data_IF_739892542182
#
_entry.id   IF_739892542182
#
_cell.length_a   1.000
_cell.length_b   1.000
_cell.length_c   1.000
_cell.angle_alpha   90.00
_cell.angle_beta   90.00
_cell.angle_gamma   90.00
#
_symmetry.space_group_name_H-M   'P 1'
#
loop_
_entity.id
_entity.type
_entity.pdbx_description
1 polymer ?
#
# COMPACT_ATOMS: atom_id res chain seq x y z
N UNK A 1 -9.39 12.95 28.51
CA UNK A 1 -9.27 11.52 27.74
C UNK A 1 -8.15 11.87 26.40
N UNK A 2 -7.09 11.63 26.62
CA UNK A 2 -5.82 12.18 25.04
C UNK A 2 -6.74 10.78 23.88
N UNK A 3 -6.51 11.54 23.18
CA UNK A 3 -6.48 10.92 21.53
C UNK A 3 -5.45 11.03 20.84
N UNK A 4 -4.93 9.87 20.64
CA UNK A 4 -4.27 9.69 19.66
C UNK A 4 -4.77 8.98 18.17
N UNK A 5 -4.32 9.86 16.90
CA UNK A 5 -5.39 9.12 15.70
C UNK A 5 -3.49 8.38 15.23
N UNK A 6 -3.63 7.51 14.69
CA UNK A 6 -2.49 7.03 13.46
C UNK A 6 -3.64 7.24 12.08
N UNK A 7 -2.66 7.74 10.77
CA UNK A 7 -3.69 7.33 9.66
C UNK A 7 -2.28 6.54 8.59
N UNK A 8 -2.81 5.44 8.49
CA UNK A 8 -2.22 4.64 7.64
C UNK A 8 -1.73 3.51 8.46
N UNK A 9 -2.18 2.07 7.81
CA UNK A 9 -1.58 0.48 8.42
C UNK A 9 -0.69 0.12 7.44
N UNK A 10 0.16 1.33 7.27
CA UNK A 10 1.63 0.75 6.85
C UNK A 10 2.33 0.26 7.39
N UNK A 11 3.58 0.12 7.43
CA UNK A 11 4.95 -0.83 8.26
C UNK A 11 5.15 0.28 9.27
N UNK A 12 5.17 1.21 9.33
CA UNK A 12 5.25 2.42 10.81
C UNK A 12 3.77 2.59 10.88
N UNK A 13 2.93 2.43 10.63
CA UNK A 13 1.44 2.52 11.54
C UNK A 13 0.91 1.39 12.07
N UNK A 14 1.56 0.54 11.63
CA UNK A 14 0.99 -1.04 12.75
C UNK A 14 2.18 -1.16 13.67
N UNK A 15 3.34 -0.74 13.43
CA UNK A 15 4.62 -0.60 14.45
C UNK A 15 3.82 0.28 15.59
N UNK A 16 3.90 1.91 15.68
CA UNK A 16 3.40 2.52 16.18
C UNK A 16 2.11 2.45 17.03
N UNK A 17 0.65 1.63 16.57
CA UNK A 17 0.06 1.09 17.00
C UNK A 17 0.32 0.10 18.04
N UNK A 18 1.11 -1.09 17.60
CA UNK A 18 1.41 -1.65 18.99
C UNK A 18 1.68 -1.36 19.89
N UNK A 19 2.91 -0.10 19.52
CA UNK A 19 3.63 0.00 20.44
C UNK A 19 2.77 0.85 21.58
N UNK A 20 1.74 1.86 21.13
CA UNK A 20 1.00 2.63 22.02
C UNK A 20 0.07 1.79 22.64
N UNK A 21 -0.81 1.01 22.07
CA UNK A 21 -1.67 -0.22 22.57
C UNK A 21 -0.91 -1.37 23.55
N UNK A 22 0.90 -0.71 23.15
CA UNK A 22 1.20 -1.97 24.61
C UNK A 22 1.03 -1.35 25.75
N UNK A 23 1.76 -0.05 25.46
CA UNK A 23 2.21 1.35 26.58
C UNK A 23 1.08 1.80 27.19
N UNK A 24 -0.29 1.75 26.90
CA UNK A 24 -1.31 2.35 27.29
C UNK A 24 -2.40 1.46 27.46
N UNK A 25 -1.84 -0.12 27.77
CA UNK A 25 -2.82 -0.97 27.10
C UNK A 25 -3.58 -0.67 28.79
N UNK A 26 -3.56 -0.16 29.93
CA UNK A 26 -4.05 -0.19 31.02
C UNK A 26 -4.38 1.20 31.21
N UNK A 27 -4.32 2.25 30.40
CA UNK A 27 -4.21 3.07 30.91
C UNK A 27 -5.99 3.94 30.89
N UNK A 28 -7.29 4.40 31.08
CA UNK A 28 -8.04 4.90 30.43
C UNK A 28 -8.25 5.72 30.02
N UNK A 29 -7.21 7.22 30.22
CA UNK A 29 -7.44 7.95 29.86
C UNK A 29 -6.77 8.43 28.51
N UNK A 30 -6.48 7.26 27.95
CA UNK A 30 -6.13 7.72 26.55
C UNK A 30 -6.48 6.44 25.54
N UNK A 31 -7.28 7.28 24.01
CA UNK A 31 -7.80 6.46 22.99
C UNK A 31 -6.96 6.63 22.03
N UNK A 32 -6.57 5.60 21.35
CA UNK A 32 -5.55 4.91 20.15
C UNK A 32 -6.87 4.71 18.89
N UNK A 33 -6.91 5.10 18.05
CA UNK A 33 -7.42 5.03 16.71
C UNK A 33 -6.63 4.71 15.50
N UNK A 34 -6.67 3.44 15.00
CA UNK A 34 -5.91 3.76 13.71
C UNK A 34 -6.39 3.33 12.07
N UNK A 35 -6.64 4.70 11.42
CA UNK A 35 -7.53 4.50 10.32
C UNK A 35 -6.46 4.41 9.06
N UNK A 36 -7.22 3.51 8.60
CA UNK A 36 -6.65 3.49 7.02
C UNK A 36 -7.70 3.08 5.92
N UNK A 37 -7.54 2.98 4.41
CA UNK A 37 -8.51 3.26 3.48
C UNK A 37 -8.63 1.54 2.95
N UNK A 38 -8.00 0.60 4.03
CA UNK A 38 -8.13 -0.96 3.66
C UNK A 38 -7.97 -1.17 5.31
N UNK A 39 -8.74 -2.60 5.00
CA UNK A 39 -9.01 -3.24 6.28
C UNK A 39 -7.78 -4.47 6.67
N UNK A 40 -6.89 -4.52 5.70
CA UNK A 40 -5.56 -4.86 5.64
C UNK A 40 -4.62 -4.30 5.48
N UNK A 41 -3.33 -4.69 6.06
CA UNK A 41 -1.90 -4.71 5.57
C UNK A 41 -1.40 -5.30 4.23
N UNK A 42 -0.79 -4.82 3.31
CA UNK A 42 -0.65 -5.48 2.06
C UNK A 42 1.06 -4.95 2.68
N UNK A 43 1.66 -6.56 2.20
CA UNK A 43 3.12 -6.75 2.41
C UNK A 43 3.66 -6.48 1.08
N UNK A 44 4.35 -5.19 1.19
CA UNK A 44 4.79 -4.49 -0.12
C UNK A 44 5.94 -4.90 -0.33
N UNK A 45 6.93 -6.06 0.36
CA UNK A 45 8.43 -6.58 -0.22
C UNK A 45 7.99 -7.67 -0.79
N UNK A 46 6.71 -7.98 -1.13
CA UNK A 46 6.36 -9.14 -1.80
C UNK A 46 5.65 -8.51 -3.31
N UNK A 47 5.02 -7.08 -3.50
CA UNK A 47 4.43 -6.86 -4.74
C UNK A 47 4.86 -7.57 -5.93
N UNK A 48 6.69 -7.58 -6.04
CA UNK A 48 6.92 -8.54 -7.40
C UNK A 48 6.36 -9.63 -7.45
N UNK A 49 6.26 -10.47 -6.69
CA UNK A 49 5.78 -11.72 -6.90
C UNK A 49 3.82 -12.11 -7.30
N UNK A 50 3.60 -10.71 -6.82
CA UNK A 50 2.05 -11.02 -7.58
C UNK A 50 1.96 -10.69 -8.76
N UNK A 51 3.20 -9.34 -9.18
CA UNK A 51 3.66 -8.77 -10.45
C UNK A 51 3.70 -9.86 -11.32
N UNK A 52 4.90 -10.93 -11.15
CA UNK A 52 5.53 -11.63 -12.12
C UNK A 52 4.34 -13.48 -11.90
N UNK A 53 3.06 -13.08 -11.20
CA UNK A 53 2.36 -14.15 -11.04
C UNK A 53 2.63 -15.13 -9.93
N UNK A 54 3.81 -15.32 -9.19
CA UNK A 54 3.99 -16.39 -8.55
C UNK A 54 3.02 -16.75 -7.24
N UNK A 55 2.50 -15.41 -6.71
CA UNK A 55 1.47 -15.57 -5.80
C UNK A 55 0.41 -14.78 -5.81
N UNK A 56 -0.98 -15.26 -5.63
CA UNK A 56 -2.34 -14.21 -5.33
C UNK A 56 -2.12 -13.29 -4.91
N UNK A 57 -2.88 -12.43 -5.36
CA UNK A 57 -3.17 -11.34 -4.44
C UNK A 57 -3.43 -10.82 -2.96
N UNK A 58 -4.10 -12.35 -2.66
CA UNK A 58 -4.33 -12.29 -1.22
C UNK A 58 -3.28 -13.05 -0.24
N UNK A 59 -2.47 -13.25 -1.10
CA UNK A 59 -1.36 -13.98 -0.10
C UNK A 59 -0.55 -13.25 0.29
N UNK A 60 -0.74 -11.57 -0.01
CA UNK A 60 0.37 -10.34 0.54
C UNK A 60 -1.06 -9.57 1.46
N UNK A 61 -2.38 -9.69 1.83
CA UNK A 61 -2.75 -9.36 2.50
C UNK A 61 -3.17 -9.77 4.32
N UNK A 62 -2.55 -8.80 4.60
CA UNK A 62 -2.87 -9.38 6.22
C UNK A 62 -3.79 -8.53 6.88
N UNK A 63 -5.00 -8.70 7.00
CA UNK A 63 -6.58 -8.60 8.16
C UNK A 63 -5.66 -7.73 9.23
N UNK A 64 -6.15 -6.61 9.39
CA UNK A 64 -5.83 -5.70 10.37
C UNK A 64 -6.40 -6.16 11.85
N UNK A 65 -7.72 -6.78 11.69
CA UNK A 65 -8.21 -7.59 13.35
C UNK A 65 -7.46 -8.33 13.88
N UNK A 66 -7.11 -9.36 12.52
CA UNK A 66 -6.16 -10.70 13.25
C UNK A 66 -4.39 -10.01 13.69
N UNK A 67 -4.18 -8.91 13.14
CA UNK A 67 -2.67 -8.31 13.41
C UNK A 67 -3.08 -7.52 15.19
N UNK A 68 -4.18 -6.67 15.26
CA UNK A 68 -4.44 -6.27 16.66
C UNK A 68 -5.49 -6.83 17.56
N UNK A 69 -5.69 -8.23 17.22
CA UNK A 69 -6.48 -9.33 17.96
C UNK A 69 -6.38 -9.06 19.34
N UNK A 70 -4.60 -9.16 19.99
CA UNK A 70 -4.15 -8.57 21.30
C UNK A 70 -4.30 -7.29 21.67
N UNK A 71 -4.60 -6.30 21.02
CA UNK A 71 -4.54 -4.94 21.25
C UNK A 71 -5.63 -4.31 21.24
N UNK A 72 -6.27 -5.01 22.36
CA UNK A 72 -7.79 -3.60 22.51
C UNK A 72 -8.08 -2.80 22.50
N UNK A 73 -6.66 -1.72 22.76
CA UNK A 73 -6.79 -0.53 23.34
C UNK A 73 -6.78 0.45 21.49
N UNK A 74 -6.50 -0.61 20.80
CA UNK A 74 -6.06 -0.17 19.82
C UNK A 74 -7.83 -0.05 18.81
N UNK A 75 -8.30 0.95 18.60
CA UNK A 75 -9.71 1.14 17.68
C UNK A 75 -8.76 1.44 15.92
N UNK A 76 -9.87 0.40 15.48
CA UNK A 76 -9.20 0.14 13.45
C UNK A 76 -10.49 0.50 13.41
N UNK A 77 -10.42 1.79 12.38
CA UNK A 77 -11.43 2.28 10.98
C UNK A 77 -10.73 2.00 9.76
N UNK A 78 -11.66 1.33 9.03
CA UNK A 78 -11.60 1.55 7.78
C UNK A 78 -12.42 3.22 7.02
N UNK A 79 -11.34 3.87 6.74
CA UNK A 79 -11.73 5.05 5.88
C UNK A 79 -10.76 5.73 5.23
N UNK A 80 -11.12 6.48 4.01
CA UNK A 80 -10.22 7.44 3.35
C UNK A 80 -10.49 8.37 3.79
N UNK A 81 -9.09 8.87 4.26
CA UNK A 81 -8.59 10.07 5.02
C UNK A 81 -8.42 11.53 3.65
N UNK A 82 -8.91 12.62 3.50
CA UNK A 82 -9.05 13.19 2.43
C UNK A 82 -8.58 14.89 3.09
N UNK A 83 -8.30 15.25 4.07
CA UNK A 83 -7.63 16.28 4.90
C UNK A 83 -7.37 16.13 6.40
N UNK A 84 -6.57 17.01 6.85
CA UNK A 84 -6.33 17.59 8.21
C UNK A 84 -6.57 18.60 8.35
N UNK A 85 -7.21 19.22 9.37
CA UNK A 85 -7.12 20.23 10.07
C UNK A 85 -6.43 20.63 10.98
N UNK A 86 -5.57 21.08 10.92
CA UNK A 86 -4.16 21.56 12.20
C UNK A 86 -4.76 22.60 13.14
N UNK A 87 -5.75 23.76 12.91
CA UNK A 87 -6.79 24.38 13.51
C UNK A 87 -7.17 24.03 14.68
N UNK A 88 -8.20 23.19 13.88
CA UNK A 88 -9.08 22.12 15.13
C UNK A 88 -8.77 21.27 15.52
N UNK A 89 -7.16 20.64 15.00
CA UNK A 89 -6.90 19.11 15.95
C UNK A 89 -8.00 18.21 14.76
N UNK A 90 -8.50 17.94 13.81
CA UNK A 90 -9.23 17.37 12.98
C UNK A 90 -8.46 16.34 11.88
N UNK A 91 -8.48 15.28 11.92
CA UNK A 91 -8.17 14.27 10.26
C UNK A 91 -9.73 14.56 9.96
N UNK A 92 -10.12 14.44 8.57
CA UNK A 92 -11.19 14.57 7.65
C UNK A 92 -10.96 13.34 7.13
N UNK A 93 -11.99 12.44 7.44
CA UNK A 93 -12.32 11.23 6.36
C UNK A 93 -13.68 11.12 5.68
N UNK A 94 -13.91 10.49 5.00
CA UNK A 94 -14.61 10.40 3.64
C UNK A 94 -15.91 10.26 4.47
N UNK A 95 -16.02 9.61 5.50
CA UNK A 95 -17.57 8.92 6.36
C UNK A 95 -17.25 9.64 7.79
N UNK A 96 -15.60 10.13 8.57
CA UNK A 96 -15.92 10.55 9.71
C UNK A 96 -14.87 11.37 9.88
N UNK A 97 -14.99 12.24 11.05
CA UNK A 97 -13.92 13.24 11.27
C UNK A 97 -13.62 12.57 12.47
N UNK A 98 -11.87 12.71 13.01
CA UNK A 98 -11.83 11.99 14.27
C UNK A 98 -10.63 13.64 14.95
N UNK A 99 -11.08 13.47 15.86
CA UNK A 99 -10.17 14.93 16.51
C UNK A 99 -8.81 14.04 17.36
N UNK A 100 -8.28 14.57 17.72
CA UNK A 100 -6.61 14.16 17.81
C UNK A 100 -6.11 15.23 19.10
N UNK A 101 -5.50 15.04 19.78
CA UNK A 101 -4.46 15.60 20.55
C UNK A 101 -2.73 15.26 20.30
N UNK A 102 -2.83 13.92 19.76
CA UNK A 102 -1.68 13.88 18.92
C UNK A 102 -1.64 12.91 17.43
N UNK A 103 -1.20 13.19 16.33
CA UNK A 103 -1.52 13.25 15.43
C UNK A 103 -0.02 12.07 14.71
N UNK A 104 -0.18 11.25 14.52
CA UNK A 104 0.93 10.31 13.63
C UNK A 104 0.31 9.94 12.31
N UNK A 105 0.83 10.43 11.37
CA UNK A 105 1.51 10.31 10.04
C UNK A 105 1.84 9.57 9.77
N UNK A 106 1.51 8.18 9.04
CA UNK A 106 2.53 6.98 8.60
C UNK A 106 1.97 6.09 7.33
N UNK A 107 1.12 7.43 6.54
CA UNK A 107 0.52 7.02 4.73
C UNK A 107 1.69 6.44 4.11
N UNK A 108 2.98 6.70 3.95
CA UNK A 108 4.17 5.60 3.84
C UNK A 108 4.19 7.23 2.37
N UNK A 109 4.63 6.45 1.17
CA UNK A 109 5.54 7.39 -0.09
C UNK A 109 4.57 6.88 -1.44
N UNK A 110 4.69 7.71 -2.22
CA UNK A 110 4.58 7.42 -3.64
C UNK A 110 5.37 7.40 -4.82
N UNK A 111 5.31 6.86 -5.84
CA UNK A 111 6.47 6.21 -6.69
C UNK A 111 6.65 7.59 -7.21
N UNK A 112 8.00 7.83 -7.66
CA UNK A 112 8.23 8.66 -8.27
C UNK A 112 9.26 9.24 -9.36
N UNK A 113 8.62 9.00 -10.59
CA UNK A 113 9.45 9.29 -12.08
C UNK A 113 10.76 10.11 -12.15
N UNK A 114 10.87 11.42 -11.13
CA UNK A 114 11.87 12.05 -11.11
C UNK A 114 11.57 13.01 -12.58
N UNK A 115 10.25 13.45 -13.30
CA UNK A 115 10.39 14.37 -14.40
C UNK A 115 10.38 13.31 -15.80
N UNK A 116 11.03 12.45 -15.46
CA UNK A 116 11.05 11.71 -16.83
C UNK A 116 10.01 11.58 -17.78
N UNK A 117 10.13 12.29 -18.90
CA UNK A 117 9.02 12.50 -20.01
C UNK A 117 8.60 10.98 -20.36
N UNK A 118 7.35 10.65 -20.23
CA UNK A 118 6.90 9.30 -20.72
C UNK A 118 6.43 8.36 -19.67
N UNK A 119 7.58 8.72 -18.98
CA UNK A 119 7.37 7.12 -17.71
C UNK A 119 5.89 7.13 -17.30
N UNK A 120 5.09 7.99 -16.79
CA UNK A 120 3.61 8.16 -16.19
C UNK A 120 2.83 8.02 -17.07
N UNK A 121 3.01 8.15 -18.13
CA UNK A 121 1.87 7.91 -19.47
C UNK A 121 2.20 6.36 -20.36
N UNK A 122 3.37 5.68 -20.13
CA UNK A 122 3.56 4.51 -20.73
C UNK A 122 4.18 3.22 -19.89
N UNK A 123 4.97 3.97 -18.50
CA UNK A 123 5.38 2.93 -17.90
C UNK A 123 3.89 2.51 -16.79
N UNK A 124 4.48 1.83 -15.98
CA UNK A 124 3.69 0.95 -14.82
C UNK A 124 4.75 1.07 -13.42
N UNK A 125 3.76 1.46 -12.33
CA UNK A 125 4.55 1.92 -10.87
C UNK A 125 4.79 0.37 -10.13
N UNK A 126 5.27 -0.18 -9.75
CA UNK A 126 4.49 -1.46 -8.38
C UNK A 126 4.96 -0.99 -6.91
N UNK A 127 3.92 -0.05 -6.70
CA UNK A 127 3.92 0.91 -5.48
C UNK A 127 2.36 0.12 -4.69
N UNK A 128 1.94 -0.64 -5.40
CA UNK A 128 0.27 -1.07 -4.84
C UNK A 128 -0.08 -1.97 -5.20
N UNK A 129 -0.91 -3.31 -4.55
CA UNK A 129 -1.41 -4.36 -4.89
C UNK A 129 -1.78 -3.83 -6.46
N UNK A 130 -3.18 -3.20 -6.06
CA UNK A 130 -3.79 -2.55 -7.67
C UNK A 130 -2.92 -2.49 -8.93
N UNK A 131 -1.64 -2.04 -8.30
CA UNK A 131 -0.57 -1.82 -9.19
C UNK A 131 0.11 -2.97 -9.84
N UNK A 132 0.14 -4.32 -8.89
CA UNK A 132 0.97 -5.41 -9.11
C UNK A 132 0.06 -6.42 -10.28
N UNK A 133 -1.40 -6.22 -9.71
CA UNK A 133 -2.24 -7.19 -10.32
C UNK A 133 -2.42 -6.23 -11.69
N UNK A 134 -2.12 -5.29 -12.07
CA UNK A 134 -2.12 -4.41 -13.01
C UNK A 134 -1.16 -4.80 -14.73
N UNK A 135 0.29 -4.94 -13.71
CA UNK A 135 1.20 -5.47 -14.49
C UNK A 135 1.24 -6.63 -14.67
N UNK A 136 0.66 -7.77 -13.97
CA UNK A 136 0.60 -9.29 -14.10
C UNK A 136 -0.60 -9.20 -15.42
N UNK A 137 -1.52 -8.30 -15.42
CA UNK A 137 -2.56 -8.41 -16.25
C UNK A 137 -1.88 -7.98 -18.18
N UNK A 138 -1.11 -7.09 -17.96
CA UNK A 138 -0.55 -6.22 -18.80
C UNK A 138 0.38 -7.82 -19.90
N UNK A 139 1.41 -8.11 -18.90
CA UNK A 139 1.94 -9.27 -19.34
C UNK A 139 1.66 -10.41 -19.34
N UNK A 140 0.27 -10.52 -18.87
CA UNK A 140 -0.48 -12.19 -19.32
C UNK A 140 -1.09 -11.28 -21.52
N UNK A 141 -1.77 -10.55 -20.98
CA UNK A 141 -2.16 -9.81 -22.07
C UNK A 141 -1.41 -9.97 -23.40
N UNK A 142 -0.21 -9.45 -23.18
CA UNK A 142 0.99 -9.11 -24.32
C UNK A 142 1.55 -10.69 -24.67
N UNK A 143 1.66 -11.68 -23.65
CA UNK A 143 2.04 -13.14 -24.33
C UNK A 143 0.92 -13.42 -24.85
N UNK A 144 -0.43 -13.69 -24.58
CA UNK A 144 -1.54 -14.22 -25.49
C UNK A 144 -1.64 -13.38 -27.18
N UNK A 145 -1.46 -11.98 -26.64
CA UNK A 145 -1.08 -11.40 -28.43
C UNK A 145 -0.20 -11.71 -28.58
N UNK A 146 0.80 -12.28 -28.21
CA UNK A 146 2.38 -12.70 -29.07
C UNK A 146 2.15 -14.14 -29.71
N UNK A 147 1.16 -14.85 -29.39
CA UNK A 147 1.08 -16.28 -29.54
C UNK A 147 0.19 -16.23 -30.77
N UNK A 148 -0.19 -15.28 -31.26
CA UNK A 148 -1.37 -15.40 -32.56
C UNK A 148 -0.51 -14.06 -33.38
N UNK A 149 0.61 -13.54 -32.74
CA UNK A 149 1.20 -12.57 -34.02
C UNK A 149 2.31 -13.40 -34.68
N UNK A 150 1.78 -12.97 -36.26
CA UNK A 150 2.88 -13.57 -37.67
C UNK A 150 4.06 -12.86 -37.81
N UNK A 151 3.81 -11.68 -37.24
CA UNK A 151 4.93 -10.59 -37.50
C UNK A 151 5.93 -11.28 -36.21
N UNK A 152 7.07 -11.53 -36.95
CA UNK A 152 8.13 -11.65 -35.66
C UNK A 152 9.09 -10.34 -34.93
N UNK A 153 8.93 -9.68 -35.72
CA UNK A 153 9.29 -7.93 -35.16
C UNK A 153 8.28 -7.24 -33.94
N UNK A 154 6.78 -7.47 -34.48
CA UNK A 154 5.96 -7.04 -33.12
C UNK A 154 5.53 -8.48 -32.40
N UNK A 155 5.75 -9.60 -32.43
CA UNK A 155 5.77 -10.59 -31.57
C UNK A 155 7.25 -10.42 -30.70
N UNK A 156 8.37 -9.76 -30.76
CA UNK A 156 8.97 -9.45 -30.60
C UNK A 156 9.30 -8.63 -29.31
N UNK A 157 8.31 -7.15 -29.55
CA UNK A 157 7.89 -6.23 -29.46
C UNK A 157 7.27 -6.50 -28.40
N UNK A 158 6.28 -7.12 -28.21
CA UNK A 158 4.87 -7.75 -27.27
C UNK A 158 6.09 -8.57 -26.03
N UNK A 159 7.13 -9.53 -26.34
CA UNK A 159 7.44 -10.22 -25.84
C UNK A 159 8.46 -9.43 -25.09
N UNK A 160 8.78 -7.81 -24.98
CA UNK A 160 9.82 -7.41 -24.39
C UNK A 160 9.79 -6.46 -23.54
N UNK A 161 10.00 -6.58 -22.22
CA UNK A 161 9.50 -5.74 -20.68
C UNK A 161 11.46 -5.24 -20.71
N UNK A 162 10.55 -3.74 -19.90
CA UNK A 162 12.08 -3.03 -19.45
C UNK A 162 11.76 -2.59 -17.92
N UNK A 163 12.31 -3.12 -17.02
CA UNK A 163 12.79 -2.51 -15.71
C UNK A 163 13.14 -1.45 -15.57
N UNK A 164 12.79 -0.78 -15.42
CA UNK A 164 13.61 1.05 -14.73
C UNK A 164 13.89 1.29 -13.38
N UNK A 165 15.42 1.04 -13.54
CA UNK A 165 15.68 1.76 -11.70
C UNK A 165 16.41 0.19 -11.03
N UNK A 166 17.41 0.10 -10.57
CA UNK A 166 18.14 -0.76 -10.41
C UNK A 166 17.93 -0.90 -8.52
N UNK A 167 17.08 -0.78 -7.62
CA UNK A 167 16.94 -0.69 -6.89
C UNK A 167 16.39 -2.35 -6.54
N UNK A 168 15.99 -2.41 -4.84
CA UNK A 168 15.68 -4.19 -4.75
C UNK A 168 14.40 -4.51 -5.59
N UNK A 169 13.39 -3.74 -5.35
CA UNK A 169 11.92 -3.74 -6.73
C UNK A 169 12.68 -3.88 -7.72
N UNK A 170 13.01 -3.52 -8.79
CA UNK A 170 12.96 -3.25 -10.08
C UNK A 170 14.44 -4.89 -10.07
N UNK A 171 15.30 -5.36 -9.15
CA UNK A 171 16.41 -5.95 -9.23
C UNK A 171 15.32 -7.49 -8.90
N UNK A 172 14.20 -7.95 -7.79
CA UNK A 172 13.25 -8.48 -7.99
C UNK A 172 12.17 -8.76 -8.86
N UNK A 173 11.89 -7.74 -9.44
CA UNK A 173 10.86 -7.94 -10.72
C UNK A 173 11.30 -8.60 -11.91
N UNK A 174 12.96 -8.43 -12.01
CA UNK A 174 13.63 -8.82 -13.23
C UNK A 174 13.91 -10.27 -12.88
N UNK A 175 13.76 -10.99 -11.37
CA UNK A 175 14.29 -12.34 -11.31
C UNK A 175 12.44 -13.16 -11.52
N UNK A 176 11.17 -12.75 -11.42
CA UNK A 176 10.25 -13.52 -11.46
C UNK A 176 9.52 -13.04 -13.01
#
# INVERSE_FOLDING_TARGET
>A
MKEIVIVGAGYAGISAARKLGKTFKNDADVKITLVDKHAYHTYMTELHEVAGGRVEANAVKYDLQRIFNKYKKVQLVTDTVVGIDEATKTVQGESYSYHYDYLILAMGGEANDFGVAGVKENGFTLWSLAAAERIRAHIKECCAKAEHEPNQAKRRALLSFIVCGAGFTGVEMVGE
#
